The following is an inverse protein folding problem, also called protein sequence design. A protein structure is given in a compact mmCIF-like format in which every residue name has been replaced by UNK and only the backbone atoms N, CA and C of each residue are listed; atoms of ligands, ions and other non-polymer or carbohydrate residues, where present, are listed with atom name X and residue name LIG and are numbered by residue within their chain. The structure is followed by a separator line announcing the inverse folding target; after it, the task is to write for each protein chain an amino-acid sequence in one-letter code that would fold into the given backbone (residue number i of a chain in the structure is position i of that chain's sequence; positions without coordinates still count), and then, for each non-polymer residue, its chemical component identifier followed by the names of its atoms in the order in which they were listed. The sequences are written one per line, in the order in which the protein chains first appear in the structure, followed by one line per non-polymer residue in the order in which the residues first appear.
data_IF_900195240659
#
_entry.id   IF_900195240659
#
_cell.length_a   1.000
_cell.length_b   1.000
_cell.length_c   1.000
_cell.angle_alpha   90.00
_cell.angle_beta   90.00
_cell.angle_gamma   90.00
#
_symmetry.space_group_name_H-M   'P 1'
#
loop_
_entity.id
_entity.type
_entity.pdbx_description
1 polymer ?
#
# COMPACT_ATOMS: atom_id res chain seq x y z
N UNK A 1 -6.12 7.32 -19.90
CA UNK A 1 -5.39 7.25 -18.35
C UNK A 1 -6.42 6.70 -17.27
N UNK A 2 -6.47 5.39 -17.04
CA UNK A 2 -6.63 5.29 -15.43
C UNK A 2 -6.13 5.89 -14.45
N UNK A 3 -6.65 6.81 -13.57
CA UNK A 3 -6.29 7.49 -12.57
C UNK A 3 -6.62 6.48 -11.28
N UNK A 4 -5.66 5.70 -10.62
CA UNK A 4 -6.22 5.40 -9.61
C UNK A 4 -6.30 6.11 -8.57
N UNK A 5 -6.93 5.61 -7.63
CA UNK A 5 -7.95 6.30 -6.12
C UNK A 5 -7.46 6.73 -5.36
N UNK A 6 -6.47 7.19 -4.55
CA UNK A 6 -6.48 6.89 -3.49
C UNK A 6 -6.58 7.85 -2.64
N UNK A 7 -6.97 7.21 -1.03
CA UNK A 7 -7.14 8.72 0.20
C UNK A 7 -6.29 9.76 0.22
N UNK A 8 -6.62 11.25 0.52
CA UNK A 8 -4.96 12.13 0.42
C UNK A 8 -4.86 12.13 1.48
N UNK A 9 -4.58 11.39 2.55
CA UNK A 9 -4.20 10.88 3.70
C UNK A 9 -5.13 10.02 4.76
N UNK A 10 -3.96 9.14 5.29
CA UNK A 10 -4.37 8.20 6.10
C UNK A 10 -3.87 8.73 7.30
N UNK A 11 -4.08 8.64 8.60
CA UNK A 11 -3.69 8.63 9.81
C UNK A 11 -4.19 7.81 11.12
N UNK A 12 -3.10 7.41 11.83
CA UNK A 12 -3.33 6.45 13.05
C UNK A 12 -2.32 6.79 14.23
N UNK A 13 -2.44 6.08 15.48
CA UNK A 13 -1.88 6.31 16.45
C UNK A 13 -1.34 5.17 16.10
N UNK A 14 0.50 5.51 17.04
CA UNK A 14 1.18 4.19 17.26
C UNK A 14 0.69 3.15 17.77
N UNK A 15 0.86 2.04 16.83
CA UNK A 15 0.49 0.57 17.68
C UNK A 15 -1.11 0.13 17.05
N UNK A 16 -1.58 1.43 16.28
CA UNK A 16 -2.68 1.42 15.31
C UNK A 16 -2.47 0.10 14.09
N UNK A 17 -3.65 -0.39 13.85
CA UNK A 17 -4.05 -0.50 12.54
C UNK A 17 -4.35 0.12 11.29
N UNK A 18 -3.88 0.61 10.23
CA UNK A 18 -4.54 1.77 9.27
C UNK A 18 -4.34 0.81 7.85
N UNK A 19 -5.14 1.30 7.36
CA UNK A 19 -5.45 0.77 5.38
C UNK A 19 -5.54 1.93 4.78
N UNK A 20 -4.51 1.92 3.66
CA UNK A 20 -4.56 2.61 2.41
C UNK A 20 -5.58 1.65 1.03
N UNK A 21 -6.40 2.70 0.78
CA UNK A 21 -6.91 1.68 -0.67
C UNK A 21 -6.31 2.39 -1.62
N UNK A 22 -6.67 1.51 -2.37
CA UNK A 22 -6.47 2.01 -4.52
C UNK A 22 -7.34 1.24 -4.99
N UNK A 23 -8.02 2.41 -5.40
CA UNK A 23 -9.49 1.92 -6.26
C UNK A 23 -8.98 2.07 -8.03
N UNK A 24 -9.07 1.25 -8.95
CA UNK A 24 -8.88 1.70 -10.49
C UNK A 24 -10.12 1.00 -10.77
N UNK A 25 -10.10 0.54 -12.45
CA UNK A 25 -11.00 -0.32 -13.14
C UNK A 25 -10.56 -1.50 -13.70
N UNK A 26 -11.51 -2.09 -13.92
CA UNK A 26 -11.25 -3.40 -14.30
C UNK A 26 -10.22 -4.03 -15.17
N UNK A 27 -9.68 -2.99 -15.92
CA UNK A 27 -8.17 -3.63 -17.03
C UNK A 27 -7.06 -3.22 -16.17
N UNK A 28 -7.04 -2.46 -15.01
CA UNK A 28 -5.84 -2.05 -14.28
C UNK A 28 -5.72 -2.91 -13.26
N UNK A 29 -5.84 -2.43 -11.73
CA UNK A 29 -6.05 -3.54 -10.54
C UNK A 29 -7.07 -4.75 -10.75
N UNK A 30 -8.31 -4.73 -11.44
CA UNK A 30 -9.24 -5.63 -11.67
C UNK A 30 -8.44 -6.90 -12.26
N UNK A 31 -7.77 -6.44 -13.38
CA UNK A 31 -7.64 -7.70 -14.17
C UNK A 31 -6.23 -8.66 -13.79
N UNK A 32 -5.52 -7.88 -12.87
CA UNK A 32 -4.18 -8.93 -12.51
C UNK A 32 -3.70 -8.74 -11.28
N UNK A 33 -3.07 -9.86 -11.08
CA UNK A 33 -2.53 -9.88 -9.45
C UNK A 33 -0.70 -8.90 -9.19
N UNK A 34 -0.86 -7.73 -10.24
CA UNK A 34 0.25 -7.04 -10.34
C UNK A 34 0.08 -5.64 -9.34
N UNK A 35 -0.61 -5.75 -8.64
CA UNK A 35 -0.42 -4.57 -7.79
C UNK A 35 0.35 -3.98 -6.79
N UNK A 36 1.33 -2.95 -6.53
CA UNK A 36 2.46 -2.63 -5.96
C UNK A 36 2.44 -1.63 -5.15
N UNK A 37 2.34 -1.63 -4.05
CA UNK A 37 2.84 -0.23 -3.12
C UNK A 37 4.17 -0.29 -2.86
N UNK A 38 4.68 1.43 -2.50
CA UNK A 38 5.68 1.86 -2.30
C UNK A 38 5.29 3.06 -1.39
N UNK A 39 6.44 2.64 -0.87
CA UNK A 39 7.16 3.58 0.56
C UNK A 39 8.04 4.59 -0.01
N UNK A 40 7.87 5.93 0.10
CA UNK A 40 8.03 7.60 -0.01
C UNK A 40 8.56 8.32 1.10
N UNK A 41 9.40 8.54 1.61
CA UNK A 41 10.00 9.58 2.31
C UNK A 41 10.62 10.87 1.12
N UNK A 42 10.24 12.10 1.88
CA UNK A 42 10.69 13.23 1.11
C UNK A 42 12.40 12.59 0.70
N UNK A 43 12.70 13.07 -0.39
CA UNK A 43 14.10 13.22 -0.29
C UNK A 43 14.85 11.71 -0.76
N UNK A 44 14.28 10.85 -0.65
CA UNK A 44 14.63 9.50 -0.77
C UNK A 44 14.24 9.27 -2.18
N UNK A 45 14.54 7.50 -2.46
CA UNK A 45 14.08 6.88 -3.94
C UNK A 45 12.77 6.15 -2.95
N UNK A 46 12.03 5.70 -3.90
CA UNK A 46 10.65 5.09 -3.67
C UNK A 46 11.07 3.59 -3.25
N UNK A 47 11.01 2.78 -2.47
CA UNK A 47 11.67 1.51 -2.00
C UNK A 47 9.77 0.59 -1.86
N UNK A 48 9.86 -0.39 -2.41
CA UNK A 48 8.68 -1.51 -2.58
C UNK A 48 8.49 -1.95 -1.00
N UNK A 49 7.20 -2.05 -1.14
CA UNK A 49 6.67 -2.28 0.39
C UNK A 49 5.70 -3.94 0.12
N UNK A 50 5.10 -3.99 -1.17
CA UNK A 50 4.94 -5.01 -1.20
C UNK A 50 4.40 -5.17 -2.49
N UNK A 51 4.59 -6.09 -3.27
CA UNK A 51 4.48 -6.67 -4.86
C UNK A 51 3.53 -7.98 -5.41
N UNK A 52 3.00 -7.58 -6.41
CA UNK A 52 1.93 -8.73 -6.88
C UNK A 52 1.37 -9.15 -5.33
N UNK A 53 0.81 -8.33 -5.14
CA UNK A 53 -1.09 -7.83 -4.17
C UNK A 53 -0.86 -8.28 -3.11
N UNK A 54 0.03 -8.82 -2.46
CA UNK A 54 0.57 -9.79 -1.08
C UNK A 54 2.07 -9.85 -0.84
N UNK A 55 2.71 -9.83 -1.53
CA UNK A 55 4.06 -10.77 -1.81
C UNK A 55 4.83 -9.30 -0.80
N UNK A 56 5.57 -9.58 0.06
CA UNK A 56 6.46 -8.78 0.61
C UNK A 56 7.84 -8.75 -0.04
N UNK A 57 8.50 -7.87 -0.01
CA UNK A 57 10.16 -8.13 -0.22
C UNK A 57 11.04 -8.35 0.64
N UNK A 58 11.98 -8.95 0.71
CA UNK A 58 12.90 -9.27 1.70
C UNK A 58 13.53 -8.13 2.37
N UNK A 59 13.66 -8.09 3.34
CA UNK A 59 13.27 -6.83 4.73
C UNK A 59 12.25 -6.45 4.89
N UNK A 60 11.52 -6.67 4.36
CA UNK A 60 10.12 -5.86 5.03
C UNK A 60 9.45 -6.40 5.62
N UNK A 61 8.69 -5.75 6.92
CA UNK A 61 8.41 -6.55 8.39
C UNK A 61 6.88 -6.82 7.84
N UNK A 62 6.41 -8.18 8.68
CA UNK A 62 4.95 -8.54 8.63
C UNK A 62 4.06 -7.87 8.70
N UNK A 63 4.35 -6.73 9.66
CA UNK A 63 3.15 -5.34 9.66
C UNK A 63 2.60 -5.56 8.59
N UNK A 64 3.29 -5.07 7.36
CA UNK A 64 2.61 -4.62 6.11
C UNK A 64 2.06 -6.28 5.46
N UNK A 65 0.84 -5.69 5.21
CA UNK A 65 -0.10 -6.72 4.08
C UNK A 65 -0.34 -5.90 3.41
N UNK A 66 -0.96 -6.92 2.15
CA UNK A 66 -1.59 -6.10 1.30
C UNK A 66 -2.56 -7.37 0.46
N UNK A 67 -4.14 -6.60 -0.18
CA UNK A 67 -5.14 -7.45 -0.35
C UNK A 67 -5.67 -6.62 -1.80
N UNK A 68 -6.36 -7.25 -2.24
CA UNK A 68 -7.34 -7.19 -3.98
C UNK A 68 -8.40 -7.58 -3.25
N UNK A 69 -9.35 -6.96 -3.68
CA UNK A 69 -10.95 -7.91 -3.82
C UNK A 69 -11.96 -6.55 -5.54
N UNK A 70 -11.72 -7.40 -6.33
CA UNK A 70 -12.23 -6.79 -7.98
C UNK A 70 -11.52 -5.62 -8.36
N UNK A 71 -11.79 -4.63 -8.29
CA UNK A 71 -11.31 -3.35 -8.67
C UNK A 71 -10.19 -2.75 -7.45
N UNK A 72 -10.32 -3.22 -6.79
CA UNK A 72 -10.02 -2.33 -5.01
C UNK A 72 -8.93 -3.45 -4.53
N UNK A 73 -7.75 -2.36 -4.31
CA UNK A 73 -6.74 -3.14 -3.64
C UNK A 73 -5.83 -2.82 -2.63
N UNK A 74 -5.88 -2.95 -1.50
CA UNK A 74 -5.77 -2.38 0.14
C UNK A 74 -4.50 -2.33 0.73
N UNK A 75 -3.82 -2.26 1.32
CA UNK A 75 -2.44 -1.98 1.99
C UNK A 75 -2.93 -1.77 3.37
N UNK A 76 -2.48 -2.58 4.42
CA UNK A 76 -2.95 -2.70 5.51
C UNK A 76 -1.13 -2.67 6.35
N UNK A 77 -1.08 -1.54 7.28
CA UNK A 77 0.22 -1.55 8.60
C UNK A 77 -0.59 -1.88 9.51
N UNK A 78 -0.40 -3.14 10.33
CA UNK A 78 -0.69 -3.68 11.66
C UNK A 78 0.38 -2.96 12.61
N UNK A 79 0.10 -2.84 13.79
CA UNK A 79 0.73 -1.98 14.80
C UNK A 79 1.99 -0.74 14.19
N UNK A 80 1.41 0.42 13.48
CA UNK A 80 2.13 1.41 13.37
C UNK A 80 3.33 2.04 14.18
N UNK A 81 4.17 2.42 13.39
CA UNK A 81 5.36 2.82 14.19
C UNK A 81 5.54 4.72 13.30
N UNK A 82 6.51 5.13 14.09
CA UNK A 82 6.86 6.26 13.78
C UNK A 82 7.27 6.98 11.97
N UNK A 83 8.35 5.56 11.84
CA UNK A 83 9.15 5.58 10.80
C UNK A 83 8.10 5.39 9.44
N UNK A 84 6.95 4.90 9.60
CA UNK A 84 6.19 4.59 9.06
C UNK A 84 5.09 6.01 8.55
N UNK A 85 5.68 6.78 8.83
CA UNK A 85 5.22 8.47 8.25
C UNK A 85 5.62 8.53 7.19
N UNK A 86 5.13 8.28 5.80
CA UNK A 86 5.41 8.57 4.51
C UNK A 86 4.64 8.91 3.41
N UNK A 87 4.62 9.38 1.96
CA UNK A 87 3.70 8.48 0.93
C UNK A 87 3.42 7.35 0.48
N UNK A 88 2.69 7.02 -0.10
CA UNK A 88 2.56 5.76 -0.04
C UNK A 88 1.30 5.51 -1.36
#
# INVERSE_FOLDING_TARGET
QSALIQPPSVSGSPGQSVTISCTGTSSDVGSYDYVSWYQWHPGTVPKPTIYNVNTRPSGVPDRFSGSKSSNTASMTISGLQAEDEADY
#
